data_IF_044608545030
#
_entry.id   IF_044608545030
#
_cell.length_a   1.000
_cell.length_b   1.000
_cell.length_c   1.000
_cell.angle_alpha   90.00
_cell.angle_beta   90.00
_cell.angle_gamma   90.00
#
_symmetry.space_group_name_H-M   'P 1'
#
loop_
_entity.id
_entity.type
_entity.pdbx_description
1 polymer ?
#
# COMPACT_ATOMS: atom_id res chain seq x y z
N UNK A 1 -56.28 19.74 23.47
CA UNK A 1 -56.13 18.31 22.89
C UNK A 1 -54.21 18.36 22.03
N UNK A 2 -53.30 18.08 23.07
CA UNK A 2 -52.12 18.06 22.50
C UNK A 2 -51.81 16.60 21.76
N UNK A 3 -51.62 17.09 20.43
CA UNK A 3 -50.76 15.99 19.98
C UNK A 3 -49.86 16.53 19.71
N UNK A 4 -48.70 15.85 20.67
CA UNK A 4 -47.27 15.70 20.86
C UNK A 4 -46.81 14.99 19.83
N UNK A 5 -45.56 16.07 18.59
CA UNK A 5 -45.02 15.58 17.84
C UNK A 5 -43.78 14.82 18.00
N UNK A 6 -44.44 13.51 17.53
CA UNK A 6 -43.10 12.84 18.48
C UNK A 6 -42.33 12.08 16.98
N UNK A 7 -41.51 12.82 17.18
CA UNK A 7 -40.44 12.43 16.03
C UNK A 7 -40.43 11.20 15.43
N UNK A 8 -40.31 11.10 14.30
CA UNK A 8 -40.30 9.92 13.10
C UNK A 8 -38.68 9.15 13.90
N UNK A 9 -38.88 7.91 14.10
CA UNK A 9 -37.45 7.59 14.71
C UNK A 9 -36.94 7.32 12.97
N UNK A 10 -37.54 6.77 11.65
CA UNK A 10 -37.25 7.24 10.62
C UNK A 10 -36.54 8.24 10.15
N UNK A 11 -36.72 9.46 10.51
CA UNK A 11 -36.15 10.89 9.81
C UNK A 11 -34.87 11.13 10.65
N UNK A 12 -34.99 10.62 11.99
CA UNK A 12 -33.60 11.10 12.78
C UNK A 12 -32.84 9.95 12.14
N UNK A 13 -33.03 8.43 11.95
CA UNK A 13 -31.76 7.71 11.24
C UNK A 13 -31.66 8.10 9.99
N UNK A 14 -32.71 8.23 9.41
CA UNK A 14 -31.66 9.19 7.86
C UNK A 14 -30.89 10.13 8.07
N UNK A 15 -31.04 11.18 8.79
CA UNK A 15 -30.78 12.52 9.03
C UNK A 15 -29.05 11.79 9.68
N UNK A 16 -29.23 10.48 10.95
CA UNK A 16 -27.98 10.22 11.36
C UNK A 16 -27.34 9.76 10.24
N UNK A 17 -27.53 9.15 9.28
CA UNK A 17 -26.79 7.64 7.96
C UNK A 17 -26.65 9.27 6.85
N UNK A 18 -26.87 10.28 6.55
CA UNK A 18 -26.46 11.46 6.36
C UNK A 18 -25.07 11.96 6.95
N UNK A 19 -25.39 12.43 8.19
CA UNK A 19 -24.26 12.76 9.25
C UNK A 19 -22.77 12.18 9.09
N UNK A 20 -23.46 10.43 9.23
CA UNK A 20 -21.78 9.67 9.18
C UNK A 20 -21.53 9.93 7.94
N UNK A 21 -22.10 9.23 6.73
CA UNK A 21 -21.72 9.84 5.38
C UNK A 21 -20.97 10.94 4.64
N UNK A 22 -21.37 12.03 5.56
CA UNK A 22 -20.54 13.30 5.14
C UNK A 22 -19.46 13.14 6.17
N UNK A 23 -19.47 12.90 7.62
CA UNK A 23 -18.30 12.46 8.42
C UNK A 23 -17.12 11.62 7.67
N UNK A 24 -17.70 10.43 6.90
CA UNK A 24 -16.52 9.40 6.47
C UNK A 24 -16.13 9.93 5.11
N UNK A 25 -16.89 10.44 4.58
CA UNK A 25 -16.42 11.49 3.51
C UNK A 25 -15.15 12.31 3.38
N UNK A 26 -15.78 13.29 4.38
CA UNK A 26 -14.62 14.02 4.87
C UNK A 26 -13.03 13.34 5.74
N UNK A 27 -13.25 12.64 6.25
CA UNK A 27 -12.60 11.72 6.76
C UNK A 27 -11.52 11.33 5.33
N UNK A 28 -12.37 10.55 4.94
CA UNK A 28 -11.33 10.12 3.12
C UNK A 28 -10.76 11.16 2.55
N UNK A 29 -10.96 12.26 2.62
CA UNK A 29 -10.65 13.60 2.06
C UNK A 29 -9.11 14.25 2.48
N UNK A 30 -9.50 13.91 3.83
CA UNK A 30 -8.58 14.36 4.35
C UNK A 30 -7.26 13.04 4.29
N UNK A 31 -7.79 12.05 4.67
CA UNK A 31 -6.01 11.22 3.68
C UNK A 31 -6.17 10.83 3.15
N UNK A 32 -6.36 11.28 1.56
CA UNK A 32 -6.03 11.89 0.23
C UNK A 32 -5.35 13.07 0.67
N UNK A 33 -5.64 13.52 1.06
CA UNK A 33 -4.75 15.12 0.72
C UNK A 33 -3.02 14.79 1.91
N UNK A 34 -3.34 14.07 2.56
CA UNK A 34 -2.38 13.88 3.21
C UNK A 34 -1.09 13.15 2.78
N UNK A 35 -1.85 11.80 2.09
CA UNK A 35 -1.30 10.84 0.86
C UNK A 35 -0.51 11.62 -0.45
N UNK A 36 -1.33 12.94 -0.64
CA UNK A 36 -1.05 13.32 -2.06
C UNK A 36 0.05 14.33 -1.48
N UNK A 37 0.27 14.95 -0.46
CA UNK A 37 1.06 15.79 -0.10
C UNK A 37 2.65 14.71 0.40
N UNK A 38 2.07 14.05 1.00
CA UNK A 38 3.64 13.10 1.12
C UNK A 38 4.15 12.63 -0.28
N UNK A 39 3.44 12.13 -0.96
CA UNK A 39 3.74 11.62 -2.57
C UNK A 39 3.99 12.45 -3.49
N UNK A 40 3.58 14.00 -3.76
CA UNK A 40 4.54 15.05 -3.86
C UNK A 40 6.19 15.37 -3.62
N UNK A 41 5.73 15.33 -2.09
CA UNK A 41 7.29 15.43 -1.47
C UNK A 41 8.02 14.64 -1.30
N UNK A 42 8.28 13.55 -1.54
CA UNK A 42 8.96 12.59 -2.04
C UNK A 42 9.64 12.67 -3.40
N UNK A 43 10.89 12.01 -3.55
CA UNK A 43 12.05 12.18 -4.35
C UNK A 43 11.63 11.34 -5.76
N UNK A 44 10.83 9.99 -5.17
CA UNK A 44 9.75 9.18 -5.83
C UNK A 44 8.71 8.70 -5.25
N UNK A 45 7.82 8.42 -6.54
CA UNK A 45 6.15 8.00 -6.17
C UNK A 45 6.01 6.38 -5.08
N UNK A 46 7.27 5.95 -5.12
CA UNK A 46 7.41 5.05 -4.21
C UNK A 46 7.72 5.09 -2.90
N UNK A 47 8.86 5.68 -2.82
CA UNK A 47 9.01 6.18 -1.52
C UNK A 47 8.04 7.43 -0.73
N UNK A 48 7.22 7.51 -1.94
CA UNK A 48 5.94 8.40 -1.40
C UNK A 48 5.16 7.89 -0.71
N UNK A 49 5.07 7.15 -1.53
CA UNK A 49 4.11 5.48 -0.52
C UNK A 49 4.50 5.00 0.50
N UNK A 50 5.21 4.49 0.32
CA UNK A 50 6.05 3.93 1.57
C UNK A 50 5.99 4.97 2.68
N UNK A 51 6.50 6.13 2.55
CA UNK A 51 6.31 7.05 3.75
C UNK A 51 4.78 7.19 4.05
N UNK A 52 4.09 7.53 2.83
CA UNK A 52 2.00 7.58 3.40
C UNK A 52 2.16 6.11 4.43
N UNK A 53 2.41 5.47 4.15
CA UNK A 53 1.98 4.19 5.25
C UNK A 53 2.96 3.88 6.37
N UNK A 54 3.69 4.41 6.48
CA UNK A 54 4.60 4.82 7.65
C UNK A 54 4.18 5.68 8.64
N UNK A 55 3.81 7.35 8.07
CA UNK A 55 3.18 7.91 9.07
C UNK A 55 2.00 7.85 9.77
N UNK A 56 1.28 6.70 9.40
CA UNK A 56 0.03 6.50 9.93
C UNK A 56 0.69 5.86 11.49
N UNK A 57 -0.63 5.75 12.42
CA UNK A 57 -0.66 5.64 13.40
C UNK A 57 -0.11 3.62 13.90
N UNK A 58 0.52 3.66 14.64
CA UNK A 58 0.88 2.31 14.83
C UNK A 58 -0.40 1.42 15.02
N UNK A 59 -0.10 0.38 15.00
CA UNK A 59 -1.86 -0.54 15.34
C UNK A 59 -3.09 -0.34 14.19
N UNK A 60 -3.02 0.85 13.48
CA UNK A 60 -3.85 1.40 12.41
C UNK A 60 -4.43 0.45 11.20
N UNK A 61 -5.34 -0.28 11.20
CA UNK A 61 -5.68 -0.51 9.84
C UNK A 61 -6.30 0.11 8.79
N UNK A 62 -5.34 0.17 7.85
CA UNK A 62 -5.84 0.67 6.70
C UNK A 62 -6.77 -0.39 6.01
N UNK A 63 -7.99 -0.17 5.39
CA UNK A 63 -8.73 -1.06 4.50
C UNK A 63 -8.65 -0.97 2.86
N UNK A 64 -8.52 -2.03 1.96
CA UNK A 64 -7.94 -2.53 0.91
C UNK A 64 -8.86 -1.07 -0.29
N UNK A 65 -9.97 -1.03 0.13
CA UNK A 65 -10.49 -0.09 -0.38
C UNK A 65 -10.34 1.54 -0.23
N UNK A 66 -9.83 1.66 0.89
CA UNK A 66 -9.57 3.30 0.92
C UNK A 66 -7.57 3.08 0.60
N UNK A 67 -6.90 2.38 0.49
CA UNK A 67 -5.68 1.92 -0.49
C UNK A 67 -6.03 2.48 -1.85
N UNK A 68 -7.01 1.61 -2.03
CA UNK A 68 -7.21 1.77 -3.62
C UNK A 68 -7.73 3.35 -3.73
N UNK A 69 -8.79 3.53 -3.13
CA UNK A 69 -9.09 5.27 -3.69
C UNK A 69 -8.16 6.18 -3.54
N UNK A 70 -7.31 6.18 -2.11
CA UNK A 70 -6.04 7.00 -2.15
C UNK A 70 -5.13 6.66 -3.28
N UNK A 71 -4.84 5.83 -3.70
CA UNK A 71 -4.34 5.15 -5.06
C UNK A 71 -4.38 6.62 -6.18
N UNK A 72 -5.75 5.75 -6.72
CA UNK A 72 -6.43 6.34 -7.64
C UNK A 72 -6.72 8.25 -7.40
N UNK A 73 -6.87 8.77 -6.35
CA UNK A 73 -6.99 9.60 -5.82
C UNK A 73 -5.91 10.91 -6.30
N UNK A 74 -4.83 9.87 -6.10
CA UNK A 74 -3.40 11.06 -5.70
C UNK A 74 -2.59 10.54 -6.69
N UNK A 75 -2.71 9.35 -8.09
CA UNK A 75 -1.91 9.69 -8.87
C UNK A 75 -2.70 9.61 -10.29
N UNK A 76 -4.10 9.74 -10.16
CA UNK A 76 -5.15 10.39 -11.37
C UNK A 76 -6.05 8.60 -12.16
N UNK A 77 -5.29 7.63 -12.07
CA UNK A 77 -5.68 6.71 -12.48
C UNK A 77 -4.74 5.68 -12.37
N UNK A 78 -5.20 3.90 -12.09
CA UNK A 78 -4.76 3.19 -12.14
C UNK A 78 -3.49 3.17 -13.02
N UNK A 79 -3.57 3.71 -14.20
CA UNK A 79 -2.14 3.07 -15.10
C UNK A 79 -1.21 4.29 -14.96
N UNK A 80 -1.40 5.25 -14.32
CA UNK A 80 -0.13 6.16 -13.71
C UNK A 80 0.00 5.80 -12.56
N UNK A 81 -0.50 4.74 -11.86
CA UNK A 81 0.43 4.03 -10.61
C UNK A 81 1.26 3.44 -11.06
N UNK A 82 2.64 3.43 -9.75
CA UNK A 82 3.42 2.86 -10.62
C UNK A 82 3.77 0.96 -10.54
N UNK A 83 3.94 0.39 -11.29
CA UNK A 83 3.96 -0.97 -11.28
C UNK A 83 4.06 -1.77 -10.35
N UNK A 84 5.09 -1.46 -9.62
CA UNK A 84 5.53 -2.02 -8.33
C UNK A 84 4.17 -1.59 -7.27
N UNK A 85 4.04 -0.29 -7.19
CA UNK A 85 3.02 0.13 -6.05
C UNK A 85 1.70 -0.83 -6.26
N UNK A 86 0.93 -0.48 -7.51
CA UNK A 86 0.42 -1.56 -8.11
C UNK A 86 0.16 -3.06 -8.15
N UNK A 87 1.19 -3.79 -7.83
CA UNK A 87 1.35 -4.63 -7.75
C UNK A 87 0.98 -5.11 -6.44
N UNK A 88 2.02 -4.51 -5.40
CA UNK A 88 1.82 -4.62 -4.03
C UNK A 88 0.78 -3.75 -3.50
N UNK A 89 -0.57 -3.34 -4.08
CA UNK A 89 -2.09 -2.88 -3.81
C UNK A 89 -2.92 -3.47 -4.41
N UNK A 90 -2.63 -4.68 -5.11
CA UNK A 90 -3.58 -5.75 -5.57
C UNK A 90 -4.12 -6.68 -4.86
N UNK A 91 -5.42 -6.80 -5.17
CA UNK A 91 -6.75 -7.37 -4.26
C UNK A 91 -5.85 -7.38 -2.85
N UNK A 92 -5.65 -6.23 -2.21
CA UNK A 92 -5.17 -5.62 -0.52
C UNK A 92 -6.46 -5.88 0.20
N UNK A 93 -6.30 -6.33 1.33
CA UNK A 93 -7.56 -6.60 1.95
C UNK A 93 -7.58 -5.49 3.21
N UNK A 94 -6.33 -5.73 3.80
CA UNK A 94 -5.45 -4.09 5.44
C UNK A 94 -4.49 -4.78 4.61
N UNK A 95 -4.05 -3.05 5.39
CA UNK A 95 -2.79 -2.77 5.59
C UNK A 95 -2.53 -2.01 7.02
N UNK A 96 -1.57 -3.20 7.70
CA UNK A 96 -1.67 -2.89 9.30
C UNK A 96 0.18 -2.59 9.36
N UNK A 97 0.42 -1.27 10.36
CA UNK A 97 1.77 -1.05 10.78
C UNK A 97 2.08 -1.58 11.97
N UNK A 98 3.17 -1.75 12.52
CA UNK A 98 3.95 -1.73 13.90
C UNK A 98 5.18 -1.91 13.90
N UNK A 99 5.76 -0.73 14.61
CA UNK A 99 7.29 0.03 14.42
C UNK A 99 7.53 0.81 12.63
N UNK A 100 8.64 0.12 12.71
CA UNK A 100 8.80 -0.08 11.07
C UNK A 100 8.77 -1.03 10.27
N UNK A 101 7.59 -1.75 10.72
CA UNK A 101 7.22 -3.14 9.66
C UNK A 101 5.84 -2.92 8.79
N UNK A 102 5.62 -2.95 8.34
CA UNK A 102 4.53 -2.83 7.26
C UNK A 102 3.86 -4.38 6.93
N UNK A 103 2.37 -4.68 7.32
CA UNK A 103 1.98 -6.12 6.88
C UNK A 103 1.08 -5.62 5.94
N UNK A 104 0.56 -6.12 5.29
CA UNK A 104 -0.11 -6.03 3.59
C UNK A 104 -1.09 -7.58 3.89
N UNK A 105 -2.18 -7.80 4.06
CA UNK A 105 -3.20 -8.87 3.56
C UNK A 105 -3.91 -8.44 2.62
N UNK A 106 -3.95 -9.59 2.22
CA UNK A 106 -4.32 -9.76 0.69
C UNK A 106 -5.45 -10.44 0.61
N UNK A 107 -6.50 -9.94 -0.31
CA UNK A 107 -7.98 -11.47 0.10
C UNK A 107 -7.32 -12.58 -0.81
N UNK A 108 -6.63 -13.10 -2.01
CA UNK A 108 -5.82 -13.72 -2.26
C UNK A 108 -4.61 -13.99 -2.81
N UNK A 109 -3.75 -14.86 -3.26
CA UNK A 109 -2.72 -14.53 -3.62
C UNK A 109 -2.81 -14.07 -5.25
N UNK A 110 -1.58 -13.53 -5.34
CA UNK A 110 -2.11 -12.50 -6.96
C UNK A 110 -0.30 -12.94 -7.01
N UNK A 111 -0.38 -12.33 -8.45
CA UNK A 111 0.28 -12.56 -9.70
C UNK A 111 0.60 -11.69 -10.45
N UNK A 112 1.38 -10.60 -10.93
CA UNK A 112 0.99 -9.45 -11.17
C UNK A 112 2.49 -8.84 -12.34
N UNK A 113 2.83 -8.38 -13.39
CA UNK A 113 3.48 -8.51 -14.30
C UNK A 113 4.25 -7.07 -14.29
N UNK A 114 5.37 -6.89 -13.96
CA UNK A 114 6.44 -6.17 -13.52
C UNK A 114 7.25 -5.82 -14.96
N UNK A 115 7.29 -5.62 -16.26
CA UNK A 115 8.18 -5.64 -17.14
C UNK A 115 7.95 -7.20 -17.35
N UNK A 116 9.47 -7.83 -17.36
CA UNK A 116 9.97 -9.14 -18.01
C UNK A 116 9.60 -9.58 -17.08
N UNK A 117 9.68 -9.32 -15.48
CA UNK A 117 9.54 -10.30 -14.65
C UNK A 117 8.02 -10.34 -13.92
N UNK A 118 7.42 -11.25 -12.72
CA UNK A 118 6.57 -11.42 -12.38
C UNK A 118 6.37 -11.25 -10.90
N UNK A 119 6.14 -10.68 -10.57
CA UNK A 119 6.00 -10.31 -8.98
C UNK A 119 4.45 -10.98 -8.14
N UNK A 120 5.04 -12.12 -7.22
CA UNK A 120 4.06 -13.04 -6.66
C UNK A 120 3.90 -12.52 -5.60
N UNK A 121 2.91 -12.55 -4.87
CA UNK A 121 2.17 -12.38 -3.46
C UNK A 121 1.74 -13.46 -2.93
N UNK A 122 2.03 -13.97 -1.32
CA UNK A 122 0.81 -14.31 -0.62
C UNK A 122 0.53 -13.81 -0.37
N UNK A 123 -0.62 -14.14 0.94
CA UNK A 123 -2.11 -13.68 1.04
C UNK A 123 -1.14 -12.86 2.64
N UNK A 124 -0.46 -13.66 3.19
CA UNK A 124 0.08 -12.39 3.89
C UNK A 124 1.69 -11.98 3.36
N UNK A 125 1.63 -10.75 3.26
CA UNK A 125 3.33 -9.89 2.89
C UNK A 125 3.53 -9.01 4.10
N UNK A 126 4.92 -9.32 4.38
CA UNK A 126 5.09 -8.60 5.64
C UNK A 126 7.04 -7.67 5.12
N UNK A 127 7.56 -6.15 5.30
CA UNK A 127 8.68 -5.92 5.21
C UNK A 127 9.02 -5.05 6.10
N UNK A 128 10.07 -4.46 6.09
CA UNK A 128 10.69 -3.69 7.17
C UNK A 128 11.22 -2.50 6.72
N UNK A 129 10.61 -0.90 6.93
CA UNK A 129 11.71 -0.33 6.61
C UNK A 129 12.67 0.44 7.07
N UNK A 130 14.01 0.60 6.16
CA UNK A 130 14.66 0.96 7.01
C UNK A 130 15.52 2.18 6.20
N UNK A 131 16.45 3.53 6.22
CA UNK A 131 17.26 3.81 5.72
C UNK A 131 18.40 3.29 5.63
N UNK A 132 19.16 3.65 4.55
CA UNK A 132 20.74 3.22 4.37
C UNK A 132 21.14 3.61 3.70
N UNK A 133 22.43 4.63 4.03
CA UNK A 133 23.15 5.36 3.09
C UNK A 133 22.29 6.71 2.16
N UNK A 134 21.12 7.14 3.26
CA UNK A 134 19.87 7.57 2.77
C UNK A 134 19.34 7.65 1.97
N UNK A 135 19.15 6.31 1.32
CA UNK A 135 18.21 5.75 0.44
C UNK A 135 17.44 4.63 1.44
N UNK A 136 16.44 4.67 0.71
CA UNK A 136 15.08 4.17 1.65
C UNK A 136 14.97 2.47 0.84
N UNK A 137 14.98 1.85 2.02
CA UNK A 137 14.95 0.32 1.89
C UNK A 137 13.87 -0.50 2.39
N UNK A 138 13.37 -1.35 1.59
CA UNK A 138 12.41 -2.36 2.60
C UNK A 138 13.59 -3.61 2.68
N UNK A 139 13.41 -3.98 3.75
CA UNK A 139 14.16 -5.44 4.08
C UNK A 139 13.21 -6.59 4.74
N UNK A 140 14.19 -7.81 5.13
CA UNK A 140 13.20 -9.20 5.74
C UNK A 140 11.71 -9.32 5.26
N UNK A 141 11.93 -9.13 3.87
CA UNK A 141 10.82 -9.06 3.20
C UNK A 141 9.84 -10.55 3.17
N UNK A 142 9.09 -11.15 3.53
CA UNK A 142 8.39 -12.01 3.75
C UNK A 142 6.82 -12.37 2.86
N UNK A 143 6.46 -13.29 1.69
CA UNK A 143 5.69 -12.99 1.08
C UNK A 143 5.60 -12.44 -0.21
N UNK A 144 6.62 -12.04 -0.94
CA UNK A 144 6.99 -11.28 -2.05
C UNK A 144 7.90 -12.50 -2.52
N UNK A 145 7.74 -12.69 -4.13
CA UNK A 145 8.68 -13.29 -4.52
C UNK A 145 8.61 -13.12 -6.34
N UNK A 146 9.82 -13.07 -6.56
CA UNK A 146 9.96 -12.58 -8.03
C UNK A 146 10.41 -13.69 -9.21
N UNK A 147 9.81 -14.14 -9.89
CA UNK A 147 9.29 -15.21 -11.01
C UNK A 147 9.72 -14.80 -12.89
N UNK A 148 10.85 -15.52 -12.52
CA UNK A 148 11.24 -15.22 -14.71
C UNK A 148 12.06 -16.22 -15.18
N UNK A 149 11.33 -16.42 -16.45
CA UNK A 149 11.41 -17.09 -17.15
C UNK A 149 11.22 -19.00 -16.40
N UNK A 150 10.24 -18.49 -15.40
CA UNK A 150 9.39 -20.18 -14.54
C UNK A 150 10.70 -20.08 -13.18
N UNK A 151 11.47 -19.68 -13.02
CA UNK A 151 12.08 -19.41 -11.57
C UNK A 151 11.67 -18.73 -10.99
N UNK A 152 11.37 -18.83 -9.65
CA UNK A 152 10.72 -18.01 -8.14
C UNK A 152 11.56 -18.14 -7.16
N UNK A 153 12.22 -17.14 -7.20
CA UNK A 153 13.33 -16.71 -5.75
C UNK A 153 12.58 -15.59 -4.80
N UNK A 154 12.63 -15.78 -3.47
CA UNK A 154 11.85 -14.55 -2.85
C UNK A 154 12.46 -13.49 -2.80
N UNK A 155 12.03 -12.32 -2.72
CA UNK A 155 12.41 -11.09 -2.45
C UNK A 155 13.44 -11.33 -1.10
N UNK A 156 14.46 -10.46 -1.18
CA UNK A 156 15.46 -10.15 0.23
C UNK A 156 15.52 -8.66 0.06
N UNK A 157 15.23 -7.76 -0.92
CA UNK A 157 15.84 -6.32 -0.08
C UNK A 157 15.27 -6.15 -0.96
N UNK A 158 14.54 -4.67 -1.32
CA UNK A 158 14.27 -3.69 -2.46
C UNK A 158 15.13 -2.63 -1.86
N UNK A 159 15.58 -1.40 -2.82
CA UNK A 159 16.27 -0.16 -2.14
C UNK A 159 15.92 0.86 -3.13
N UNK A 160 15.83 1.45 -2.81
CA UNK A 160 15.39 2.79 -3.56
C UNK A 160 16.36 3.99 -3.90
N UNK A 161 16.64 3.20 -5.43
CA UNK A 161 18.19 4.64 -6.06
C UNK A 161 17.14 5.82 -6.35
N UNK A 162 17.32 7.09 -6.15
CA UNK A 162 17.12 8.38 -6.68
C UNK A 162 17.68 8.80 -7.99
N UNK A 163 17.00 8.78 -9.11
CA UNK A 163 15.46 9.57 -8.78
C UNK A 163 14.61 8.20 -9.03
N UNK A 164 14.70 6.99 -9.62
CA UNK A 164 13.71 6.42 -9.92
C UNK A 164 13.50 4.78 -10.35
N UNK A 165 15.23 4.53 -9.31
CA UNK A 165 15.62 3.13 -9.95
C UNK A 165 15.31 2.16 -8.83
N UNK A 166 14.75 1.21 -8.68
CA UNK A 166 14.31 0.13 -7.96
C UNK A 166 15.54 -1.03 -8.28
N UNK A 167 16.18 -1.08 -7.46
CA UNK A 167 17.29 -2.16 -6.79
C UNK A 167 16.54 -3.49 -5.97
N UNK A 168 16.39 -4.55 -7.04
CA UNK A 168 15.38 -5.62 -6.36
C UNK A 168 16.94 -6.28 -5.79
N UNK A 169 16.88 -7.31 -5.00
CA UNK A 169 17.50 -8.08 -4.67
C UNK A 169 16.86 -9.72 -4.51
N UNK A 170 17.17 -10.83 -4.80
CA UNK A 170 16.41 -11.97 -4.65
C UNK A 170 17.19 -12.98 -3.65
N UNK A 171 16.81 -13.61 -3.10
CA UNK A 171 17.44 -14.47 -2.46
C UNK A 171 16.95 -15.85 -3.35
N UNK A 172 18.32 -16.78 -3.73
CA UNK A 172 18.57 -18.09 -4.81
C UNK A 172 19.03 -19.27 -3.96
N UNK A 173 18.71 -18.90 -3.22
CA UNK A 173 19.36 -20.35 -1.79
C UNK A 173 20.57 -20.39 -2.07
N UNK A 174 21.28 -21.80 -1.34
CA UNK A 174 22.46 -22.65 -0.81
C UNK A 174 23.77 -22.14 -2.09
N UNK A 175 23.43 -21.21 -3.12
CA UNK A 175 24.48 -20.90 -3.97
C UNK A 175 25.27 -19.27 -3.62
N UNK A 176 24.13 -18.80 -3.10
CA UNK A 176 24.45 -17.30 -2.60
C UNK A 176 24.77 -16.41 -3.84
N UNK A 177 24.23 -17.00 -5.40
CA UNK A 177 23.91 -15.29 -6.19
C UNK A 177 23.16 -14.44 -5.73
N UNK A 178 23.20 -13.67 -5.08
CA UNK A 178 22.37 -12.16 -4.91
C UNK A 178 22.32 -11.77 -6.12
N UNK A 179 20.79 -12.20 -7.03
CA UNK A 179 20.82 -11.38 -8.10
C UNK A 179 20.25 -9.42 -8.02
N UNK A 180 21.08 -8.75 -8.60
CA UNK A 180 20.31 -7.39 -8.35
C UNK A 180 19.83 -7.27 -9.74
N UNK A 181 18.46 -6.73 -9.85
CA UNK A 181 17.17 -6.71 -10.71
C UNK A 181 17.44 -5.06 -10.74
N UNK A 182 17.98 -4.13 -11.66
CA UNK A 182 17.57 -3.19 -12.02
C UNK A 182 16.13 -2.78 -12.74
N UNK A 183 15.63 -1.98 -11.74
CA UNK A 183 13.72 -2.16 -12.04
C UNK A 183 13.58 -0.43 -12.75
#
# INVERSE_FOLDING_TARGET
MDHSANGCDCCERMGMNAQIKETLEACEAELVDVARRIVKSASDPFSGVIKFLQARPEGASLHGYLVTRVLLQTFGSMEEVPALIRALTSHVHEVTRKSNVISIHNEHPTAERWGTYIIKQKEKTRFEIAFEKDCLVLKNIVGLFGSEHGIEAPLEKILVRSPTQLVVTVNMGLLHPQRVLDL
#
